data_IF_989285003545
#
_entry.id   IF_989285003545
#
_cell.length_a   1.000
_cell.length_b   1.000
_cell.length_c   1.000
_cell.angle_alpha   90.00
_cell.angle_beta   90.00
_cell.angle_gamma   90.00
#
_symmetry.space_group_name_H-M   'P 1'
#
loop_
_entity.id
_entity.type
_entity.pdbx_description
1 polymer ?
#
# COMPACT_ATOMS: atom_id res chain seq x y z
N UNK A 1 -9.98 -7.26 -49.54
CA UNK A 1 -11.04 -7.38 -48.01
C UNK A 1 -10.13 -8.29 -47.14
N UNK A 2 -9.90 -9.30 -47.65
CA UNK A 2 -9.16 -10.30 -46.60
C UNK A 2 -8.08 -9.97 -46.24
N UNK A 3 -6.92 -9.20 -46.69
CA UNK A 3 -5.54 -8.14 -46.85
C UNK A 3 -5.90 -7.48 -45.63
N UNK A 4 -6.68 -6.48 -45.79
CA UNK A 4 -6.84 -5.77 -44.77
C UNK A 4 -7.67 -5.86 -43.73
N UNK A 5 -8.11 -6.96 -43.53
CA UNK A 5 -8.95 -7.70 -42.51
C UNK A 5 -7.67 -8.35 -41.71
N UNK A 6 -6.51 -8.90 -42.38
CA UNK A 6 -5.48 -9.12 -41.46
C UNK A 6 -4.33 -8.27 -40.89
N UNK A 7 -4.35 -7.57 -41.74
CA UNK A 7 -3.45 -6.23 -40.87
C UNK A 7 -3.94 -5.34 -39.76
N UNK A 8 -5.64 -5.14 -40.03
CA UNK A 8 -6.49 -5.25 -38.63
C UNK A 8 -5.86 -5.68 -37.32
N UNK A 9 -5.73 -6.98 -37.78
CA UNK A 9 -5.59 -7.59 -36.37
C UNK A 9 -4.21 -7.58 -35.77
N UNK A 10 -3.28 -7.15 -36.77
CA UNK A 10 -2.07 -6.74 -36.12
C UNK A 10 -1.18 -7.72 -35.50
N UNK A 11 -0.92 -8.90 -35.93
CA UNK A 11 -0.71 -10.01 -35.85
C UNK A 11 0.89 -10.40 -35.06
N UNK A 12 0.85 -10.15 -33.91
CA UNK A 12 2.90 -10.02 -33.62
C UNK A 12 2.75 -11.26 -33.28
N UNK A 13 3.98 -11.49 -34.10
CA UNK A 13 4.93 -12.72 -33.32
C UNK A 13 5.40 -12.10 -32.19
N UNK A 14 5.69 -12.42 -30.99
CA UNK A 14 6.18 -12.31 -30.22
C UNK A 14 7.61 -12.56 -30.26
N UNK A 15 8.53 -11.82 -30.88
CA UNK A 15 10.25 -12.09 -30.90
C UNK A 15 10.38 -13.25 -29.32
N UNK A 16 10.67 -14.47 -29.04
CA UNK A 16 10.80 -14.41 -28.18
C UNK A 16 12.15 -13.23 -27.15
N UNK A 17 11.56 -13.12 -26.46
CA UNK A 17 12.84 -12.21 -25.71
C UNK A 17 13.94 -13.23 -25.16
N UNK A 18 14.68 -13.18 -25.74
CA UNK A 18 16.10 -14.05 -25.28
C UNK A 18 16.47 -13.06 -24.12
N UNK A 19 16.52 -13.80 -22.66
CA UNK A 19 16.80 -13.63 -21.48
C UNK A 19 18.55 -13.59 -21.92
N UNK A 20 18.85 -12.50 -22.79
CA UNK A 20 20.43 -12.34 -22.66
C UNK A 20 21.33 -12.23 -20.90
N UNK A 21 20.84 -12.24 -20.26
CA UNK A 21 20.64 -12.61 -18.65
C UNK A 21 20.30 -13.56 -18.29
N UNK A 22 21.33 -14.40 -17.00
CA UNK A 22 21.12 -15.36 -16.24
C UNK A 22 19.84 -14.52 -14.99
N UNK A 23 19.23 -15.41 -14.64
CA UNK A 23 17.94 -14.49 -13.81
C UNK A 23 18.75 -14.57 -12.62
N UNK A 24 18.18 -12.99 -11.60
CA UNK A 24 18.17 -13.13 -10.51
C UNK A 24 17.52 -13.54 -9.47
N UNK A 25 18.47 -13.93 -8.47
CA UNK A 25 18.12 -14.59 -7.13
C UNK A 25 18.85 -14.00 -5.80
N UNK A 26 17.77 -13.40 -5.16
CA UNK A 26 18.18 -12.86 -3.91
C UNK A 26 17.71 -13.67 -2.87
N UNK A 27 18.39 -14.10 -1.99
CA UNK A 27 17.64 -15.01 -0.45
C UNK A 27 17.56 -14.06 0.36
N UNK A 28 17.00 -14.05 1.25
CA UNK A 28 17.22 -13.60 2.78
C UNK A 28 16.51 -14.11 3.47
N UNK A 29 17.39 -14.80 4.39
CA UNK A 29 16.91 -15.97 5.18
C UNK A 29 17.02 -15.35 6.60
N UNK A 30 15.89 -15.53 7.63
CA UNK A 30 15.81 -15.22 8.87
C UNK A 30 16.55 -15.85 9.59
N UNK A 31 17.54 -14.85 10.61
CA UNK A 31 18.47 -15.90 11.48
C UNK A 31 18.14 -15.21 13.15
N UNK A 32 17.02 -14.87 13.55
CA UNK A 32 16.51 -14.32 14.46
C UNK A 32 16.56 -15.55 15.60
N UNK A 33 16.33 -15.13 16.87
CA UNK A 33 15.97 -16.65 18.13
C UNK A 33 14.63 -17.01 17.61
N UNK A 34 13.81 -16.40 17.18
CA UNK A 34 12.54 -17.75 17.02
C UNK A 34 12.84 -18.31 16.36
N UNK A 35 13.53 -18.50 15.04
CA UNK A 35 13.78 -18.81 13.84
C UNK A 35 14.20 -20.58 14.78
N UNK A 36 15.06 -20.56 16.34
CA UNK A 36 15.18 -21.50 17.04
C UNK A 36 14.23 -22.49 17.40
N UNK A 37 12.86 -22.12 17.82
CA UNK A 37 11.87 -22.33 18.57
C UNK A 37 11.99 -23.73 17.60
N UNK A 38 11.43 -25.12 18.57
CA UNK A 38 11.13 -26.21 17.86
C UNK A 38 9.29 -26.40 17.73
N UNK A 39 9.05 -26.41 16.53
CA UNK A 39 7.46 -25.99 16.34
C UNK A 39 7.44 -26.31 14.63
N UNK A 40 8.20 -26.97 14.22
CA UNK A 40 8.14 -26.69 12.80
C UNK A 40 8.65 -28.43 12.15
N UNK A 41 8.88 -28.65 11.39
CA UNK A 41 8.52 -30.05 10.88
C UNK A 41 7.53 -31.29 10.95
N UNK A 42 7.38 -32.04 10.03
CA UNK A 42 5.65 -32.98 9.99
C UNK A 42 5.44 -33.13 11.97
N UNK A 43 6.36 -33.44 12.59
CA UNK A 43 5.96 -33.89 13.68
C UNK A 43 6.18 -32.61 14.78
N UNK A 44 6.51 -31.71 14.53
CA UNK A 44 7.02 -30.47 15.32
C UNK A 44 7.84 -30.61 16.09
N UNK A 45 8.75 -31.30 15.92
CA UNK A 45 10.02 -30.84 16.72
C UNK A 45 11.30 -30.75 16.22
N UNK A 46 10.97 -30.52 15.06
CA UNK A 46 12.31 -29.17 14.15
C UNK A 46 12.34 -28.05 14.81
N UNK A 47 13.44 -27.06 14.89
CA UNK A 47 14.09 -26.13 15.06
C UNK A 47 13.11 -25.42 13.60
N UNK A 48 12.52 -24.44 13.42
CA UNK A 48 12.33 -23.72 12.27
C UNK A 48 13.70 -23.48 10.84
N UNK A 49 14.43 -23.02 11.72
CA UNK A 49 16.13 -23.23 11.29
C UNK A 49 16.78 -24.42 10.30
N UNK A 50 16.25 -25.77 11.40
CA UNK A 50 15.96 -27.23 10.72
C UNK A 50 15.58 -27.69 10.04
N UNK A 51 13.88 -26.95 10.04
CA UNK A 51 12.81 -27.72 9.03
C UNK A 51 13.52 -26.84 7.41
N UNK A 52 14.24 -25.32 7.71
CA UNK A 52 14.77 -24.70 6.57
C UNK A 52 15.75 -25.42 5.55
N UNK A 53 16.75 -25.81 6.78
CA UNK A 53 17.43 -26.42 6.25
C UNK A 53 17.72 -27.69 5.43
N UNK A 54 16.84 -28.60 5.92
CA UNK A 54 16.16 -29.75 5.18
C UNK A 54 15.44 -29.94 3.87
N UNK A 55 15.19 -28.57 4.05
CA UNK A 55 13.61 -28.76 2.63
C UNK A 55 14.41 -27.07 1.65
N UNK A 56 14.00 -25.77 2.24
CA UNK A 56 14.44 -24.97 1.01
C UNK A 56 15.97 -24.26 0.62
N UNK A 57 16.72 -24.72 1.61
CA UNK A 57 18.16 -25.13 1.83
C UNK A 57 18.77 -25.97 1.94
N UNK A 58 18.18 -27.19 1.33
CA UNK A 58 18.51 -28.13 1.68
C UNK A 58 20.19 -28.46 0.24
N UNK A 59 21.52 -29.05 0.47
CA UNK A 59 22.23 -28.30 -0.67
C UNK A 59 22.04 -28.70 -1.91
N UNK A 60 21.10 -29.56 -2.31
CA UNK A 60 20.47 -29.94 -3.83
C UNK A 60 19.85 -28.82 -4.38
N UNK A 61 18.99 -28.50 -3.46
CA UNK A 61 17.99 -26.69 -4.00
C UNK A 61 19.27 -25.97 -3.86
N UNK A 62 20.07 -25.51 -2.91
CA UNK A 62 21.10 -24.31 -3.01
C UNK A 62 21.85 -24.45 -4.31
N UNK A 63 22.35 -25.86 -4.31
CA UNK A 63 23.18 -26.29 -5.44
C UNK A 63 22.12 -25.88 -6.98
N UNK A 64 21.10 -26.31 -7.17
CA UNK A 64 19.97 -26.16 -8.16
C UNK A 64 19.67 -24.79 -8.87
N UNK A 65 19.12 -24.05 -7.12
CA UNK A 65 19.18 -22.42 -7.86
C UNK A 65 20.50 -21.74 -7.82
N UNK A 66 21.55 -21.47 -7.43
CA UNK A 66 22.91 -21.57 -8.10
C UNK A 66 22.97 -21.81 -9.66
N UNK A 67 22.66 -22.74 -10.03
CA UNK A 67 22.88 -23.72 -11.54
C UNK A 67 21.91 -23.14 -12.35
N UNK A 68 20.81 -22.12 -12.00
CA UNK A 68 19.54 -21.74 -12.70
C UNK A 68 19.77 -20.26 -12.67
N UNK A 69 20.74 -19.33 -11.53
CA UNK A 69 20.33 -18.27 -11.35
C UNK A 69 21.66 -17.28 -10.61
N UNK A 70 21.48 -16.08 -11.15
CA UNK A 70 22.91 -15.47 -10.28
C UNK A 70 22.38 -15.19 -9.04
N UNK A 71 23.17 -15.70 -8.04
CA UNK A 71 22.53 -16.06 -6.66
C UNK A 71 23.03 -14.87 -5.72
N UNK A 72 22.53 -13.77 -4.72
CA UNK A 72 22.94 -13.73 -3.83
C UNK A 72 22.47 -13.77 -2.40
N UNK A 73 22.75 -13.45 -1.41
CA UNK A 73 22.30 -13.88 -0.13
C UNK A 73 22.64 -12.83 0.81
N UNK A 74 20.90 -12.41 1.84
CA UNK A 74 21.22 -11.79 3.10
C UNK A 74 21.04 -12.87 4.44
N UNK A 75 21.71 -11.95 5.32
CA UNK A 75 21.06 -13.42 6.66
C UNK A 75 20.17 -11.27 7.64
N UNK A 76 18.75 -12.13 8.23
CA UNK A 76 18.50 -11.32 9.07
C UNK A 76 19.01 -11.37 10.35
N UNK A 77 19.20 -10.48 11.11
CA UNK A 77 20.17 -10.59 12.35
C UNK A 77 19.83 -9.01 12.96
N UNK A 78 20.67 -8.32 13.66
CA UNK A 78 20.66 -7.15 14.52
C UNK A 78 20.77 -5.94 13.12
N UNK A 79 21.08 -6.51 12.34
CA UNK A 79 21.12 -6.04 10.74
C UNK A 79 21.56 -6.97 9.90
N UNK A 80 20.40 -6.68 8.58
CA UNK A 80 20.57 -7.26 7.03
C UNK A 80 22.24 -7.83 6.87
N UNK A 81 22.85 -8.42 6.94
CA UNK A 81 24.76 -8.92 6.27
C UNK A 81 24.44 -9.81 5.10
N UNK A 82 25.43 -9.66 4.37
CA UNK A 82 25.48 -10.08 3.44
C UNK A 82 26.45 -11.85 3.59
N UNK A 83 25.52 -12.62 3.14
CA UNK A 83 26.31 -13.86 3.46
C UNK A 83 26.66 -14.85 2.03
N UNK A 84 27.76 -15.42 1.81
CA UNK A 84 28.09 -16.29 1.22
C UNK A 84 26.75 -17.83 0.36
N UNK A 85 26.67 -17.61 -0.11
CA UNK A 85 25.15 -18.52 -0.81
C UNK A 85 25.54 -19.65 -0.02
N UNK A 86 27.12 -20.67 -0.47
CA UNK A 86 27.09 -21.88 0.08
C UNK A 86 26.85 -22.00 1.81
N UNK A 87 27.08 -20.88 2.58
CA UNK A 87 26.70 -20.80 4.13
C UNK A 87 25.60 -20.82 4.38
N UNK A 88 24.64 -20.45 3.61
CA UNK A 88 23.05 -20.43 3.80
C UNK A 88 22.12 -21.55 4.28
N UNK A 89 22.80 -22.71 4.38
CA UNK A 89 21.99 -24.28 5.10
C UNK A 89 22.93 -24.32 6.27
N UNK A 90 24.14 -23.70 6.53
CA UNK A 90 24.95 -23.64 8.02
C UNK A 90 24.51 -22.18 8.64
N UNK A 91 24.11 -21.21 8.45
CA UNK A 91 23.64 -20.53 9.11
C UNK A 91 22.88 -20.46 10.84
N UNK A 92 23.34 -20.05 11.68
CA UNK A 92 22.62 -20.48 13.03
C UNK A 92 21.77 -18.95 13.28
N UNK A 93 20.55 -18.85 13.88
CA UNK A 93 20.20 -17.73 14.92
C UNK A 93 21.05 -17.48 15.94
N UNK A 94 21.15 -16.52 15.79
CA UNK A 94 22.01 -15.33 16.69
C UNK A 94 21.34 -14.14 17.00
N UNK A 95 20.55 -13.38 16.52
CA UNK A 95 19.75 -12.17 17.11
C UNK A 95 18.37 -12.24 17.46
N UNK A 96 17.66 -11.57 18.65
CA UNK A 96 16.80 -11.24 19.16
C UNK A 96 15.79 -10.11 18.37
N UNK A 97 16.46 -9.80 16.95
CA UNK A 97 15.68 -8.87 16.39
C UNK A 97 15.58 -9.57 15.20
N UNK A 98 14.06 -9.02 14.34
CA UNK A 98 14.02 -9.81 12.74
C UNK A 98 13.50 -8.42 12.16
N UNK A 99 14.24 -7.82 11.47
CA UNK A 99 13.90 -6.50 10.62
C UNK A 99 14.29 -6.61 9.38
N UNK A 100 13.39 -7.55 9.04
CA UNK A 100 12.60 -8.31 7.91
C UNK A 100 12.36 -6.88 7.09
N UNK A 101 11.82 -6.24 6.70
CA UNK A 101 11.50 -5.35 6.01
C UNK A 101 12.62 -4.55 5.43
N UNK A 102 13.24 -4.25 6.22
CA UNK A 102 14.61 -3.59 5.88
C UNK A 102 15.62 -4.38 4.86
N UNK A 103 15.61 -5.94 5.55
CA UNK A 103 16.41 -6.55 4.77
C UNK A 103 15.98 -7.02 3.22
N UNK A 104 14.33 -7.28 3.16
CA UNK A 104 13.72 -7.35 1.83
C UNK A 104 14.00 -5.71 1.38
N UNK A 105 13.66 -5.33 1.16
CA UNK A 105 13.87 -3.43 0.96
C UNK A 105 15.76 -3.23 0.54
N UNK A 106 16.61 -3.91 1.58
CA UNK A 106 17.91 -3.79 0.60
C UNK A 106 18.15 -4.64 -0.57
N UNK A 107 17.47 -6.51 -0.05
CA UNK A 107 17.43 -7.22 -0.91
C UNK A 107 16.94 -6.72 -2.22
N UNK A 108 15.96 -6.06 -2.11
CA UNK A 108 15.19 -5.26 -3.61
C UNK A 108 16.25 -4.29 -4.14
N UNK A 109 16.60 -3.46 -3.41
CA UNK A 109 17.22 -2.28 -4.23
C UNK A 109 18.93 -3.06 -4.99
N UNK A 110 19.08 -4.22 -4.51
CA UNK A 110 20.63 -4.56 -4.84
C UNK A 110 20.15 -5.70 -5.98
N UNK A 111 19.06 -6.38 -6.03
CA UNK A 111 18.44 -7.06 -7.58
C UNK A 111 18.42 -6.75 -8.58
N UNK A 112 18.79 -7.19 -9.52
CA UNK A 112 18.51 -6.60 -11.18
C UNK A 112 17.57 -6.44 -11.18
N UNK A 113 16.83 -5.75 -12.41
CA UNK A 113 15.58 -5.54 -12.72
C UNK A 113 14.88 -6.30 -13.42
N UNK A 114 13.64 -7.31 -13.09
CA UNK A 114 13.04 -8.33 -13.41
C UNK A 114 13.62 -9.58 -12.70
N UNK A 115 14.67 -9.75 -11.95
CA UNK A 115 14.75 -10.63 -10.82
C UNK A 115 13.82 -10.83 -9.70
N UNK A 116 14.76 -11.80 -8.61
CA UNK A 116 13.38 -12.44 -7.57
C UNK A 116 14.26 -12.40 -6.13
N UNK A 117 13.21 -12.03 -5.19
CA UNK A 117 13.76 -12.00 -3.50
C UNK A 117 12.87 -13.12 -3.09
N UNK A 118 13.60 -13.94 -2.68
CA UNK A 118 12.67 -15.13 -1.46
C UNK A 118 13.07 -15.40 -0.46
N UNK A 119 12.28 -14.78 0.27
CA UNK A 119 12.42 -14.83 1.89
C UNK A 119 12.03 -15.90 2.73
N UNK A 120 12.63 -16.11 3.66
CA UNK A 120 12.60 -17.06 4.31
C UNK A 120 12.66 -17.05 5.85
N UNK A 121 11.16 -16.79 6.22
CA UNK A 121 11.20 -16.17 7.98
C UNK A 121 9.74 -16.73 8.36
N UNK A 122 9.84 -16.90 9.64
CA UNK A 122 8.84 -17.33 10.64
C UNK A 122 7.52 -15.99 10.74
N UNK A 123 8.30 -14.66 9.95
CA UNK A 123 7.18 -13.88 9.98
C UNK A 123 7.44 -12.56 11.09
N UNK A 124 7.90 -13.14 12.32
CA UNK A 124 8.37 -12.20 13.69
C UNK A 124 9.17 -10.62 13.51
N UNK A 125 8.50 -9.78 12.75
CA UNK A 125 9.17 -8.92 12.47
C UNK A 125 9.06 -7.55 13.20
N UNK A 126 9.86 -7.11 14.25
CA UNK A 126 10.75 -6.27 15.23
C UNK A 126 10.67 -4.70 15.05
N UNK A 127 10.89 -4.08 13.46
CA UNK A 127 11.64 -3.10 13.70
C UNK A 127 10.44 -2.06 11.89
N UNK A 128 9.60 -2.90 11.83
CA UNK A 128 8.89 -1.98 10.51
C UNK A 128 7.79 -1.08 11.01
N UNK A 129 8.76 0.44 10.59
CA UNK A 129 7.66 1.11 10.93
C UNK A 129 6.60 1.48 10.11
N UNK A 130 5.68 2.50 10.35
CA UNK A 130 4.60 2.46 9.33
C UNK A 130 4.84 2.66 8.26
N UNK A 131 3.76 2.28 7.02
CA UNK A 131 4.13 2.06 5.11
C UNK A 131 5.37 1.74 5.26
N UNK A 132 6.39 1.30 5.84
CA UNK A 132 7.37 0.03 5.03
C UNK A 132 7.25 -0.52 4.31
N UNK A 133 6.04 -1.48 4.22
CA UNK A 133 5.53 -2.62 3.51
C UNK A 133 5.08 -1.88 2.37
N UNK A 134 4.23 -1.47 2.13
CA UNK A 134 3.48 -0.40 1.10
C UNK A 134 4.58 0.39 0.43
N UNK A 135 6.18 0.97 0.99
CA UNK A 135 6.86 1.30 -0.02
C UNK A 135 8.21 0.36 -0.21
N UNK A 136 8.30 -0.90 0.25
CA UNK A 136 8.76 -1.88 -0.40
C UNK A 136 7.99 -2.60 -1.87
N UNK A 137 6.68 -2.79 -1.33
CA UNK A 137 5.96 -2.74 -3.04
C UNK A 137 6.38 -2.22 -3.80
N UNK A 138 6.24 -0.95 -3.73
CA UNK A 138 6.07 0.39 -4.75
C UNK A 138 7.53 0.46 -5.10
N UNK A 139 8.56 -0.06 -4.31
CA UNK A 139 9.73 -0.33 -4.90
C UNK A 139 10.30 -1.94 -6.04
N UNK A 140 9.73 -2.57 -5.42
CA UNK A 140 9.94 -3.50 -6.12
C UNK A 140 9.36 -4.28 -7.33
N UNK A 141 7.66 -3.50 -7.59
CA UNK A 141 6.78 -2.84 -8.54
C UNK A 141 7.73 -2.15 -9.79
N UNK A 142 8.35 -0.94 -9.16
CA UNK A 142 8.70 -0.14 -9.92
C UNK A 142 10.45 -0.90 -10.44
N UNK A 143 10.78 -1.61 -9.92
CA UNK A 143 12.26 -2.27 -10.72
C UNK A 143 11.53 -4.01 -10.83
N UNK A 144 10.28 -4.19 -10.97
CA UNK A 144 10.50 -5.42 -11.52
C UNK A 144 10.87 -7.16 -10.64
N UNK A 145 11.16 -6.45 -9.49
CA UNK A 145 11.57 -7.46 -8.47
C UNK A 145 10.01 -8.42 -7.94
N UNK A 146 10.08 -9.99 -8.26
CA UNK A 146 9.23 -10.00 -7.48
C UNK A 146 9.49 -10.74 -6.26
N UNK A 147 8.89 -10.58 -5.21
CA UNK A 147 9.17 -11.53 -3.35
C UNK A 147 7.78 -12.25 -3.33
N UNK A 148 9.03 -13.34 -3.05
CA UNK A 148 8.04 -14.76 -3.08
C UNK A 148 8.28 -14.97 -1.35
N UNK A 149 7.55 -15.42 -0.58
CA UNK A 149 7.97 -15.95 0.70
C UNK A 149 7.52 -17.00 1.11
N UNK A 150 8.47 -17.72 2.21
CA UNK A 150 8.12 -19.24 2.49
C UNK A 150 8.43 -19.08 4.14
N UNK A 151 7.46 -19.16 4.82
CA UNK A 151 6.99 -19.14 6.18
C UNK A 151 7.26 -20.48 6.65
N UNK A 152 8.09 -20.25 7.92
CA UNK A 152 8.01 -21.56 8.53
C UNK A 152 7.57 -21.29 10.32
N UNK A 153 6.92 -22.28 10.63
CA UNK A 153 6.19 -22.46 11.92
C UNK A 153 5.19 -23.73 12.12
N UNK A 154 5.16 -23.51 13.33
CA UNK A 154 3.61 -24.46 13.23
C UNK A 154 2.48 -23.17 12.83
N UNK A 155 1.56 -24.37 12.77
CA UNK A 155 -0.04 -23.56 12.35
C UNK A 155 -0.89 -23.08 13.64
N UNK A 156 -0.26 -23.53 14.73
CA UNK A 156 -0.85 -23.95 15.85
C UNK A 156 0.51 -23.17 16.47
N UNK A 157 0.69 -22.04 17.38
CA UNK A 157 1.57 -21.76 17.85
C UNK A 157 1.42 -21.81 19.35
N UNK A 158 2.54 -22.64 20.52
CA UNK A 158 2.14 -22.27 21.74
C UNK A 158 1.68 -21.69 22.14
N UNK A 159 2.11 -20.27 22.27
CA UNK A 159 2.08 -18.79 22.77
C UNK A 159 1.20 -18.07 21.86
N UNK A 160 0.94 -17.06 22.32
CA UNK A 160 -0.19 -16.20 21.99
C UNK A 160 0.34 -15.03 20.92
N UNK A 161 -0.13 -15.18 19.67
CA UNK A 161 0.10 -14.47 18.42
C UNK A 161 -1.18 -13.53 17.88
N UNK A 162 -0.65 -12.66 17.80
CA UNK A 162 -2.04 -11.56 16.64
C UNK A 162 -1.18 -11.16 15.29
N UNK A 163 -2.05 -11.00 14.57
CA UNK A 163 -2.12 -10.23 13.12
C UNK A 163 -3.24 -9.63 12.80
N UNK A 164 -2.72 -8.58 12.28
CA UNK A 164 -3.78 -7.94 11.73
C UNK A 164 -3.87 -7.95 10.34
N UNK A 165 -5.35 -8.39 10.09
CA UNK A 165 -5.94 -8.89 8.75
C UNK A 165 -6.20 -7.88 8.09
N UNK A 166 -6.48 -6.78 8.09
CA UNK A 166 -7.30 -5.54 7.86
C UNK A 166 -7.60 -4.35 8.48
N UNK A 167 -7.31 -3.26 7.96
CA UNK A 167 -8.38 -2.10 8.16
C UNK A 167 -8.66 -1.04 7.39
N UNK A 168 -10.06 -1.04 7.38
CA UNK A 168 -11.09 -0.65 6.29
C UNK A 168 -11.83 -0.13 7.02
N UNK A 169 -12.16 1.39 6.14
CA UNK A 169 -11.13 1.74 4.95
C UNK A 169 -9.93 1.87 5.47
N UNK A 170 -8.96 2.36 4.23
CA UNK A 170 -7.27 1.89 4.45
C UNK A 170 -6.99 4.27 5.05
N UNK A 171 -7.78 4.87 4.73
CA UNK A 171 -8.43 6.17 5.25
C UNK A 171 -9.43 6.63 4.97
N UNK A 172 -9.89 7.45 6.24
CA UNK A 172 -10.89 8.12 6.53
C UNK A 172 -11.29 9.77 6.96
N UNK A 173 -12.13 10.34 6.67
CA UNK A 173 -12.10 11.52 6.97
C UNK A 173 -12.87 11.30 8.89
N UNK A 174 -12.07 12.96 9.22
CA UNK A 174 -12.95 13.07 10.86
C UNK A 174 -13.98 13.10 10.84
N UNK A 175 -14.97 11.74 12.30
CA UNK A 175 -15.59 11.80 12.26
C UNK A 175 -16.62 10.38 11.40
N UNK A 176 -15.74 9.55 10.62
CA UNK A 176 -16.09 8.29 9.54
C UNK A 176 -15.41 7.37 10.82
N UNK A 177 -16.45 6.23 10.95
CA UNK A 177 -16.07 4.82 10.75
C UNK A 177 -14.43 3.90 10.46
N UNK A 178 -13.84 3.62 11.15
CA UNK A 178 -12.95 2.31 10.48
C UNK A 178 -12.87 0.83 11.25
N UNK A 179 -12.78 -0.10 10.71
CA UNK A 179 -12.58 -1.33 11.20
C UNK A 179 -11.18 -1.91 11.22
N UNK A 180 -10.98 -2.23 12.08
CA UNK A 180 -9.85 -3.21 12.63
C UNK A 180 -10.09 -4.35 12.48
N UNK A 181 -9.75 -5.98 11.90
CA UNK A 181 -10.00 -7.10 11.79
C UNK A 181 -8.69 -7.57 11.72
N UNK A 182 -8.31 -8.41 12.99
CA UNK A 182 -7.33 -9.00 13.60
C UNK A 182 -7.86 -10.54 13.69
N UNK A 183 -6.59 -11.72 13.61
CA UNK A 183 -6.73 -12.82 13.90
C UNK A 183 -5.79 -13.50 15.03
N UNK A 184 -6.03 -13.60 15.99
CA UNK A 184 -5.56 -14.25 17.79
C UNK A 184 -5.05 -15.78 17.32
N UNK A 185 -4.21 -16.00 17.13
CA UNK A 185 -3.88 -17.53 18.07
C UNK A 185 -3.31 -18.20 19.31
N UNK A 186 -3.17 -19.32 19.42
CA UNK A 186 -2.16 -20.10 21.08
C UNK A 186 -3.26 -20.09 21.51
N UNK A 187 -2.42 -21.14 22.54
CA UNK A 187 -3.28 -22.56 23.57
C UNK A 187 -3.96 -21.46 24.32
N UNK A 188 -3.45 -20.35 24.77
CA UNK A 188 -3.93 -19.58 26.34
C UNK A 188 -5.57 -18.99 25.34
N UNK A 189 -5.78 -19.00 23.88
CA UNK A 189 -6.87 -18.43 23.55
C UNK A 189 -8.41 -20.07 23.65
N UNK A 190 -7.58 -21.07 24.01
CA UNK A 190 -8.85 -22.03 24.61
C UNK A 190 -9.20 -21.87 26.13
N UNK A 191 -8.53 -20.83 26.51
CA UNK A 191 -9.14 -21.21 28.07
C UNK A 191 -9.79 -19.51 28.30
N UNK A 192 -10.64 -18.94 29.52
CA UNK A 192 -11.20 -18.17 29.82
C UNK A 192 -10.45 -17.07 30.22
N UNK A 193 -10.59 -15.72 29.99
CA UNK A 193 -9.65 -14.60 30.50
C UNK A 193 -9.04 -13.61 29.31
N UNK A 194 -9.03 -14.41 28.18
CA UNK A 194 -8.67 -13.51 27.14
C UNK A 194 -8.76 -12.38 26.63
N UNK A 195 -8.44 -11.31 26.31
CA UNK A 195 -8.93 -9.74 25.72
C UNK A 195 -8.28 -8.87 25.48
N UNK A 196 -8.77 -8.28 24.62
CA UNK A 196 -8.23 -7.62 22.93
C UNK A 196 -8.76 -5.86 23.64
N UNK A 197 -7.67 -5.06 23.27
CA UNK A 197 -8.02 -3.45 24.08
C UNK A 197 -7.41 -2.60 22.72
N UNK A 198 -7.59 -1.54 22.10
CA UNK A 198 -7.38 -0.64 20.84
C UNK A 198 -7.23 0.41 21.65
N UNK A 199 -6.08 0.88 21.78
CA UNK A 199 -5.08 1.82 22.61
C UNK A 199 -5.08 2.77 21.56
N UNK A 200 -5.44 4.44 21.44
CA UNK A 200 -4.44 5.88 20.69
C UNK A 200 -3.28 5.74 21.09
N UNK A 201 -2.04 6.37 20.50
CA UNK A 201 -0.95 6.84 20.59
C UNK A 201 -0.80 7.43 21.73
N UNK A 202 -1.57 7.62 22.63
CA UNK A 202 -1.26 8.55 24.24
C UNK A 202 -1.94 7.18 24.77
N UNK A 203 -2.14 6.03 24.99
CA UNK A 203 -2.24 4.73 25.66
C UNK A 203 -3.57 4.50 26.20
N UNK A 204 -4.74 5.65 25.68
CA UNK A 204 -5.99 5.61 26.06
C UNK A 204 -6.70 4.70 25.38
N UNK A 205 -7.70 3.79 26.39
CA UNK A 205 -8.26 2.67 25.23
C UNK A 205 -9.92 3.42 25.00
N UNK A 206 -9.54 3.12 23.59
CA UNK A 206 -10.60 3.52 22.67
C UNK A 206 -11.90 2.62 22.43
N UNK A 207 -11.45 1.24 22.35
CA UNK A 207 -12.50 0.13 22.53
C UNK A 207 -11.42 -1.13 23.54
N UNK A 208 -12.39 -1.67 24.00
CA UNK A 208 -11.80 -3.20 24.68
C UNK A 208 -12.97 -4.41 24.17
N UNK A 209 -12.58 -5.99 24.26
CA UNK A 209 -13.22 -6.94 23.52
C UNK A 209 -12.63 -7.97 24.55
N UNK A 210 -13.58 -8.53 25.54
CA UNK A 210 -13.29 -9.95 25.85
C UNK A 210 -13.51 -11.03 24.73
N UNK A 211 -12.37 -11.70 24.80
CA UNK A 211 -12.37 -12.93 23.66
C UNK A 211 -12.96 -14.49 24.30
N UNK A 212 -13.86 -14.71 24.21
CA UNK A 212 -14.40 -16.28 24.49
C UNK A 212 -13.28 -17.25 23.87
N UNK A 213 -12.84 -18.34 25.16
CA UNK A 213 -12.70 -19.48 24.63
C UNK A 213 -13.04 -20.24 23.49
N UNK A 214 -11.91 -20.20 22.78
CA UNK A 214 -11.59 -21.11 21.07
C UNK A 214 -11.32 -22.43 21.22
N UNK A 215 -12.42 -23.01 20.66
CA UNK A 215 -11.80 -24.63 20.63
C UNK A 215 -10.58 -24.74 20.27
N UNK A 216 -10.24 -24.10 19.38
CA UNK A 216 -8.89 -24.79 18.25
C UNK A 216 -7.49 -23.17 18.55
N UNK A 217 -8.08 -22.68 19.84
CA UNK A 217 -7.03 -21.50 20.00
C UNK A 217 -7.16 -20.37 18.90
N UNK A 218 -7.98 -20.52 18.32
CA UNK A 218 -7.95 -19.50 17.00
C UNK A 218 -9.51 -18.33 17.09
N UNK A 219 -8.85 -17.45 17.71
CA UNK A 219 -10.06 -15.97 17.51
C UNK A 219 -9.96 -14.95 16.27
N UNK A 220 -11.08 -14.52 15.65
CA UNK A 220 -11.12 -13.59 15.25
C UNK A 220 -11.85 -12.37 15.55
N UNK A 221 -11.10 -11.06 15.91
CA UNK A 221 -11.60 -10.16 16.41
C UNK A 221 -11.44 -8.82 15.36
N UNK A 222 -12.66 -8.01 15.61
CA UNK A 222 -12.80 -6.88 14.82
C UNK A 222 -13.30 -5.25 16.11
N UNK A 223 -12.72 -4.24 15.71
CA UNK A 223 -12.87 -3.07 16.53
C UNK A 223 -13.55 -2.10 15.06
N UNK A 224 -14.71 -1.38 15.71
CA UNK A 224 -15.00 -0.42 15.40
C UNK A 224 -14.78 0.61 15.80
N UNK A 225 -14.52 1.57 15.07
CA UNK A 225 -13.92 3.06 16.13
C UNK A 225 -13.84 4.28 14.81
N UNK A 226 -13.90 5.67 15.75
CA UNK A 226 -13.89 6.46 14.93
C UNK A 226 -12.45 7.29 15.14
N UNK A 227 -11.83 7.04 14.24
CA UNK A 227 -10.37 7.24 14.27
C UNK A 227 -10.19 9.24 14.52
N UNK A 228 -9.30 9.22 15.55
CA UNK A 228 -8.91 11.12 15.73
C UNK A 228 -7.88 11.43 14.61
N UNK A 229 -7.85 12.25 14.23
CA UNK A 229 -6.34 13.18 13.62
C UNK A 229 -5.45 13.23 14.85
N UNK A 230 -3.83 12.39 14.26
CA UNK A 230 -3.16 12.88 14.97
C UNK A 230 -2.53 14.39 15.64
N UNK A 231 -2.06 14.47 16.31
CA UNK A 231 -1.91 16.15 17.05
C UNK A 231 -1.19 16.49 16.15
N UNK A 232 -0.47 16.12 15.26
CA UNK A 232 1.25 16.62 14.43
C UNK A 232 0.83 16.67 13.03
N UNK A 233 -0.60 16.22 12.90
CA UNK A 233 -1.38 16.35 10.93
C UNK A 233 -0.61 15.06 10.78
N UNK A 234 0.28 14.17 11.06
CA UNK A 234 0.33 13.06 10.59
C UNK A 234 -0.56 11.81 10.64
N UNK A 235 -0.18 10.97 10.25
CA UNK A 235 -0.80 9.13 9.69
C UNK A 235 -1.37 9.02 11.45
N UNK A 236 -3.14 8.66 11.69
CA UNK A 236 -3.33 8.28 13.25
C UNK A 236 -2.84 6.61 13.58
N UNK A 237 -2.23 6.36 14.75
CA UNK A 237 -1.59 5.04 14.91
C UNK A 237 -2.35 4.70 16.04
N UNK A 238 -2.61 3.55 15.99
CA UNK A 238 -3.28 2.88 17.22
C UNK A 238 -2.35 1.33 17.30
N UNK A 239 -2.80 0.75 18.71
CA UNK A 239 -2.52 -0.25 19.05
C UNK A 239 -3.12 -0.99 19.56
N UNK A 240 -2.84 -2.26 18.81
CA UNK A 240 -4.42 -3.61 19.55
C UNK A 240 -2.96 -3.87 20.51
N UNK A 241 -3.29 -3.98 22.02
CA UNK A 241 -3.14 -4.94 23.09
C UNK A 241 -3.67 -5.93 23.16
N UNK A 242 -3.41 -7.22 22.92
CA UNK A 242 -3.66 -8.66 23.28
C UNK A 242 -3.06 -9.48 24.40
N UNK A 243 -4.06 -9.76 25.37
CA UNK A 243 -3.41 -9.95 26.49
C UNK A 243 -4.38 -11.54 27.15
N UNK A 244 -3.52 -12.45 27.46
CA UNK A 244 -4.08 -13.90 27.54
C UNK A 244 -3.50 -14.72 29.18
N UNK A 245 -4.36 -15.28 29.96
CA UNK A 245 -3.79 -15.53 30.68
C UNK A 245 -2.28 -16.41 30.80
N UNK A 246 -1.28 -16.36 31.18
CA UNK A 246 0.11 -16.96 31.54
C UNK A 246 1.21 -16.33 30.35
N UNK A 247 0.33 -15.54 29.40
CA UNK A 247 1.49 -15.30 27.87
C UNK A 247 1.30 -14.01 27.87
N UNK A 248 3.04 -14.19 27.32
CA UNK A 248 3.03 -12.46 27.65
C UNK A 248 2.20 -11.35 26.68
N UNK A 249 2.01 -10.08 26.65
CA UNK A 249 0.96 -9.35 25.62
C UNK A 249 1.71 -9.26 24.77
N UNK A 250 1.13 -9.03 23.54
CA UNK A 250 1.16 -8.91 22.39
C UNK A 250 0.89 -7.58 21.99
N UNK A 251 1.62 -6.94 21.19
CA UNK A 251 1.08 -5.12 21.06
C UNK A 251 1.18 -5.19 19.31
N UNK A 252 0.25 -5.13 18.44
CA UNK A 252 0.16 -4.93 17.30
C UNK A 252 -0.19 -3.52 16.96
N UNK A 253 0.73 -2.75 16.17
CA UNK A 253 0.07 -1.22 15.55
C UNK A 253 -0.36 -1.16 14.41
N UNK A 254 -1.35 -0.14 14.11
CA UNK A 254 -2.08 -0.20 12.97
C UNK A 254 -2.03 1.54 12.98
N UNK A 255 -1.96 1.80 11.72
CA UNK A 255 -1.77 3.27 11.37
C UNK A 255 -3.05 3.40 10.47
N UNK A 256 -3.77 4.39 10.47
CA UNK A 256 -5.22 4.84 10.08
C UNK A 256 -4.80 6.13 9.36
N UNK A 257 -5.32 6.56 8.12
CA UNK A 257 -4.87 7.82 7.51
C UNK A 257 -6.60 8.44 7.65
N UNK A 258 -5.79 9.39 8.30
CA UNK A 258 -6.80 10.18 8.72
C UNK A 258 -6.66 11.89 8.22
N UNK A 259 -7.47 11.41 6.92
CA UNK A 259 -7.64 12.87 5.64
C UNK A 259 -8.49 14.01 6.55
N UNK A 260 -7.78 14.99 7.02
CA UNK A 260 -7.89 16.14 7.50
C UNK A 260 -8.26 17.02 6.16
N UNK A 261 -7.13 17.11 5.50
CA UNK A 261 -7.47 18.17 4.24
C UNK A 261 -8.45 17.90 3.41
N UNK A 262 -9.47 18.76 2.74
CA UNK A 262 -10.14 18.84 1.71
C UNK A 262 -9.65 18.63 0.58
N UNK A 263 -10.07 17.53 -0.45
CA UNK A 263 -9.54 17.51 -1.44
C UNK A 263 -9.35 18.61 -2.76
N UNK A 264 -8.94 19.34 -3.06
CA UNK A 264 -8.98 20.92 -3.66
C UNK A 264 -9.43 20.48 -5.28
N UNK A 265 -10.38 20.89 -5.63
CA UNK A 265 -11.02 19.98 -7.38
C UNK A 265 -11.66 21.75 -7.83
N UNK A 266 -11.07 21.82 -8.85
CA UNK A 266 -11.33 23.03 -10.12
C UNK A 266 -11.92 22.36 -10.72
N UNK A 267 -13.46 22.85 -11.30
CA UNK A 267 -14.58 22.29 -11.99
C UNK A 267 -14.26 23.72 -13.16
N UNK A 268 -14.35 23.51 -14.38
CA UNK A 268 -14.01 24.46 -15.67
C UNK A 268 -15.05 24.14 -16.66
N UNK A 269 -15.79 25.08 -16.40
CA UNK A 269 -17.66 25.13 -17.50
C UNK A 269 -17.72 25.76 -18.52
N UNK A 270 -17.27 25.71 -20.18
CA UNK A 270 -17.17 27.13 -21.30
C UNK A 270 -18.63 27.19 -21.55
N UNK A 271 -19.52 26.08 -21.57
CA UNK A 271 -20.98 25.78 -22.16
C UNK A 271 -21.67 25.04 -20.69
N UNK A 272 -22.65 25.78 -20.25
CA UNK A 272 -23.62 25.39 -19.15
C UNK A 272 -24.14 24.22 -19.51
N UNK A 273 -24.03 23.29 -19.02
CA UNK A 273 -24.92 21.31 -19.36
C UNK A 273 -25.04 20.73 -17.82
N UNK A 274 -26.31 20.08 -17.97
CA UNK A 274 -26.62 19.47 -16.94
C UNK A 274 -26.31 18.42 -15.52
N UNK A 275 -25.09 17.40 -16.88
CA UNK A 275 -23.98 16.77 -16.40
C UNK A 275 -23.28 17.51 -15.41
N UNK A 276 -22.35 18.38 -15.90
CA UNK A 276 -21.49 19.13 -15.28
C UNK A 276 -21.99 20.07 -14.22
N UNK A 277 -23.16 20.12 -13.74
CA UNK A 277 -24.18 20.91 -12.75
C UNK A 277 -24.46 19.57 -11.98
N UNK A 278 -24.94 18.57 -12.30
CA UNK A 278 -25.16 17.26 -11.20
C UNK A 278 -23.82 17.16 -10.27
N UNK A 279 -22.84 16.82 -11.57
CA UNK A 279 -21.22 16.01 -10.94
C UNK A 279 -21.10 17.58 -9.93
N UNK A 280 -20.63 18.43 -9.71
CA UNK A 280 -20.80 19.89 -8.91
C UNK A 280 -21.55 19.96 -7.83
N UNK A 281 -22.88 19.79 -7.70
CA UNK A 281 -23.77 19.52 -6.92
C UNK A 281 -23.29 18.32 -5.88
N UNK A 282 -23.07 17.16 -6.48
CA UNK A 282 -22.34 16.03 -5.44
C UNK A 282 -21.03 16.19 -4.93
N UNK A 283 -20.13 17.00 -5.57
CA UNK A 283 -19.21 17.58 -4.95
C UNK A 283 -19.37 18.72 -3.61
N UNK A 284 -20.15 19.88 -4.37
CA UNK A 284 -20.14 20.82 -3.09
C UNK A 284 -21.02 19.91 -1.93
N UNK A 285 -21.82 19.20 -2.08
CA UNK A 285 -22.67 18.57 -0.75
C UNK A 285 -21.27 17.46 -0.15
N UNK A 286 -20.42 17.08 -0.63
CA UNK A 286 -19.08 16.36 0.62
C UNK A 286 -18.10 17.09 1.18
N UNK A 287 -18.09 17.12 2.36
CA UNK A 287 -17.70 17.50 3.46
C UNK A 287 -15.97 17.86 3.36
N UNK A 288 -15.75 16.82 1.93
CA UNK A 288 -13.95 16.19 2.15
C UNK A 288 -13.56 17.26 0.67
N UNK A 289 -14.48 17.86 0.09
CA UNK A 289 -14.27 18.42 -1.67
C UNK A 289 -14.11 20.20 -0.81
N UNK A 290 -13.11 20.36 -1.75
CA UNK A 290 -13.05 22.40 -1.46
C UNK A 290 -13.43 22.42 -3.15
N UNK A 291 -14.46 22.64 -3.84
CA UNK A 291 -14.72 23.13 -4.71
C UNK A 291 -14.92 24.46 -5.43
N UNK A 292 -13.63 24.68 -6.00
CA UNK A 292 -13.55 26.18 -7.25
C UNK A 292 -13.97 25.70 -8.32
N UNK A 293 -15.18 26.16 -8.74
CA UNK A 293 -15.80 25.86 -9.75
C UNK A 293 -15.85 27.63 -10.75
N UNK A 294 -15.53 27.45 -12.19
CA UNK A 294 -15.10 28.23 -13.21
C UNK A 294 -16.14 28.21 -13.87
N UNK A 295 -17.12 28.81 -13.84
CA UNK A 295 -18.23 28.87 -15.15
C UNK A 295 -17.98 29.87 -16.29
N UNK A 296 -18.12 29.67 -17.47
CA UNK A 296 -18.30 30.90 -18.33
C UNK A 296 -19.44 31.63 -18.65
N UNK A 297 -19.72 33.05 -17.95
CA UNK A 297 -20.93 33.46 -18.23
C UNK A 297 -20.65 34.25 -19.89
N UNK A 298 -19.60 35.07 -20.41
CA UNK A 298 -19.89 35.85 -21.52
C UNK A 298 -18.40 36.04 -22.09
N UNK A 299 -18.49 36.07 -23.40
CA UNK A 299 -16.60 36.55 -24.17
C UNK A 299 -15.63 37.01 -23.34
N UNK A 300 -14.95 36.77 -22.73
CA UNK A 300 -13.92 37.09 -21.69
C UNK A 300 -14.07 37.35 -19.95
N UNK A 301 -15.51 36.88 -19.78
CA UNK A 301 -15.81 37.19 -18.69
C UNK A 301 -16.83 35.50 -17.82
N UNK A 302 -15.72 35.55 -16.96
CA UNK A 302 -15.74 33.59 -15.78
C UNK A 302 -16.47 34.18 -14.67
N UNK A 303 -17.29 33.19 -13.86
CA UNK A 303 -18.31 33.39 -12.43
C UNK A 303 -17.37 32.00 -12.07
N UNK A 304 -16.26 32.58 -11.36
CA UNK A 304 -15.78 32.09 -10.26
C UNK A 304 -16.19 31.92 -8.72
N UNK A 305 -15.90 30.62 -8.20
CA UNK A 305 -17.30 30.41 -6.99
C UNK A 305 -15.88 29.36 -6.36
N UNK A 306 -15.76 29.60 -5.09
CA UNK A 306 -14.97 28.47 -4.12
C UNK A 306 -16.52 28.14 -3.23
N UNK A 307 -16.14 26.78 -2.94
CA UNK A 307 -17.13 26.27 -2.40
C UNK A 307 -16.41 25.02 -1.59
N UNK A 308 -15.78 26.00 -0.48
CA UNK A 308 -15.16 25.40 0.95
C UNK A 308 -15.76 24.83 2.00
N UNK A 309 -15.11 23.49 2.34
CA UNK A 309 -16.61 22.84 3.42
C UNK A 309 -16.52 23.71 4.81
N UNK A 310 -17.69 23.48 5.05
CA UNK A 310 -17.94 24.25 6.52
C UNK A 310 -18.02 25.63 5.85
N UNK A 311 -17.99 26.64 5.18
CA UNK A 311 -18.06 27.76 4.72
C UNK A 311 -19.31 28.32 3.83
N UNK A 312 -19.24 29.74 4.04
CA UNK A 312 -20.52 30.01 2.74
C UNK A 312 -19.80 30.21 1.57
N UNK A 313 -20.61 29.87 0.34
CA UNK A 313 -19.86 29.97 -1.36
C UNK A 313 -19.31 31.19 -1.08
N UNK A 314 -18.03 31.40 -1.90
CA UNK A 314 -17.21 32.66 -2.05
C UNK A 314 -17.00 32.86 -3.22
N UNK A 315 -17.40 34.28 -3.54
CA UNK A 315 -17.30 35.21 -5.40
C UNK A 315 -15.38 35.46 -5.31
N UNK A 316 -14.58 34.73 -6.25
CA UNK A 316 -13.48 35.26 -6.89
C UNK A 316 -13.46 35.68 -7.96
N UNK A 317 -12.51 36.92 -8.21
CA UNK A 317 -12.33 37.47 -9.54
C UNK A 317 -12.23 36.86 -10.27
N UNK A 318 -10.47 36.41 -10.14
CA UNK A 318 -10.12 35.09 -11.33
C UNK A 318 -9.64 33.92 -10.67
N UNK A 319 -9.81 32.65 -11.39
CA UNK A 319 -8.51 31.78 -11.22
C UNK A 319 -7.63 32.05 -12.09
N UNK A 320 -6.03 32.07 -11.20
CA UNK A 320 -5.00 32.29 -12.58
C UNK A 320 -4.87 30.53 -13.12
N UNK A 321 -5.32 30.54 -14.29
CA UNK A 321 -4.88 29.22 -14.82
C UNK A 321 -4.03 29.15 -14.96
N UNK A 322 -2.34 29.01 -14.55
CA UNK A 322 -1.12 28.80 -14.77
C UNK A 322 -0.75 28.36 -13.44
N UNK A 323 -1.66 28.13 -12.38
CA UNK A 323 -1.28 27.95 -10.81
C UNK A 323 -2.27 26.83 -11.01
N UNK A 324 -2.88 25.78 -11.51
CA UNK A 324 -3.21 24.03 -11.01
C UNK A 324 -2.30 23.43 -10.47
N UNK A 325 -1.48 24.16 -9.43
CA UNK A 325 -0.93 23.57 -8.55
C UNK A 325 -1.86 23.25 -7.05
N UNK A 326 -2.74 24.80 -6.88
CA UNK A 326 -3.62 24.86 -5.80
C UNK A 326 -4.49 23.22 -5.81
N UNK A 327 -4.99 22.83 -6.82
CA UNK A 327 -5.70 21.73 -6.98
C UNK A 327 -5.06 20.73 -6.57
N UNK A 328 -5.62 19.52 -6.56
CA UNK A 328 -5.31 17.94 -6.87
C UNK A 328 -5.84 17.19 -7.52
N UNK A 329 -7.22 17.79 -8.09
CA UNK A 329 -7.89 16.95 -9.23
C UNK A 329 -8.24 18.06 -9.86
N UNK A 330 -8.37 18.40 -11.54
CA UNK A 330 -8.94 19.58 -12.68
C UNK A 330 -9.96 18.46 -13.32
N UNK A 331 -11.47 18.81 -13.47
CA UNK A 331 -12.39 18.61 -14.03
C UNK A 331 -13.09 19.50 -15.11
N UNK A 332 -12.99 18.98 -16.30
CA UNK A 332 -13.33 19.60 -17.57
C UNK A 332 -14.34 19.04 -17.96
N UNK A 333 -15.09 20.36 -18.55
CA UNK A 333 -16.79 20.32 -18.63
C UNK A 333 -16.79 20.54 -20.08
N UNK A 334 -18.11 21.13 -20.44
CA UNK A 334 -17.73 21.68 -22.07
C UNK A 334 -17.43 23.00 -22.70
N UNK A 335 -16.91 23.07 -23.67
CA UNK A 335 -16.25 24.26 -24.16
C UNK A 335 -14.76 24.90 -22.99
N UNK A 336 -14.36 24.13 -22.67
CA UNK A 336 -13.42 24.50 -21.79
C UNK A 336 -12.01 24.91 -22.94
N UNK A 337 -11.67 24.84 -23.74
CA UNK A 337 -10.75 25.52 -24.94
C UNK A 337 -10.38 26.94 -24.46
N UNK A 338 -11.80 27.80 -24.14
CA UNK A 338 -11.48 29.35 -24.07
C UNK A 338 -10.19 29.10 -22.90
N UNK A 339 -10.04 28.14 -21.79
CA UNK A 339 -9.38 28.40 -21.11
C UNK A 339 -7.78 27.63 -21.18
N UNK A 340 -8.01 26.29 -21.48
CA UNK A 340 -7.17 25.42 -21.81
C UNK A 340 -5.96 25.30 -23.40
N UNK A 341 -6.30 26.69 -24.34
CA UNK A 341 -5.92 26.05 -25.74
C UNK A 341 -4.54 26.47 -25.63
N UNK A 342 -3.70 26.48 -26.49
CA UNK A 342 -2.44 26.74 -26.76
C UNK A 342 -1.23 26.41 -25.46
N UNK A 343 -0.48 27.64 -25.00
CA UNK A 343 0.43 27.73 -23.87
C UNK A 343 0.18 27.24 -22.63
N UNK A 344 -1.57 27.00 -22.46
CA UNK A 344 -2.31 26.77 -21.10
C UNK A 344 -2.42 25.09 -21.40
N UNK A 345 -2.37 24.44 -22.38
CA UNK A 345 -2.43 23.30 -22.42
C UNK A 345 -1.08 22.16 -21.96
N UNK A 346 -0.09 23.16 -22.01
CA UNK A 346 0.89 22.59 -21.44
C UNK A 346 1.29 22.61 -19.81
N UNK A 347 0.41 23.68 -19.65
CA UNK A 347 0.48 23.84 -17.87
C UNK A 347 -0.60 22.66 -17.77
N UNK A 348 -1.46 21.93 -18.03
CA UNK A 348 -2.19 20.77 -17.69
C UNK A 348 -1.64 19.63 -17.63
N UNK A 349 -0.73 19.58 -18.68
CA UNK A 349 0.52 18.09 -18.87
C UNK A 349 1.22 18.23 -18.13
N UNK A 350 1.99 19.47 -17.66
CA UNK A 350 2.83 19.36 -16.44
C UNK A 350 2.18 18.80 -15.35
N UNK A 351 0.92 19.44 -14.83
CA UNK A 351 0.21 18.90 -13.80
C UNK A 351 -0.08 17.49 -13.86
N UNK A 352 -0.33 17.45 -14.67
CA UNK A 352 -0.68 15.33 -14.75
C UNK A 352 0.33 14.77 -14.69
N UNK A 353 1.37 14.68 -15.81
CA UNK A 353 2.82 14.35 -15.64
C UNK A 353 3.84 14.32 -14.51
N UNK A 354 3.92 15.68 -14.37
CA UNK A 354 5.13 15.94 -13.14
C UNK A 354 4.66 15.79 -11.49
N UNK A 355 3.51 16.36 -11.81
CA UNK A 355 2.70 16.75 -10.44
C UNK A 355 2.20 15.24 -10.18
N UNK A 356 1.20 14.86 -10.59
CA UNK A 356 0.67 13.15 -10.45
C UNK A 356 -0.89 13.77 -10.28
N UNK A 357 -1.25 15.12 -10.66
CA UNK A 357 -2.60 15.51 -10.44
C UNK A 357 -4.03 14.86 -11.23
N UNK A 358 -4.71 14.73 -10.76
CA UNK A 358 -5.83 13.67 -11.24
C UNK A 358 -6.30 14.91 -12.21
N UNK A 359 -6.69 14.59 -13.39
CA UNK A 359 -7.37 14.75 -14.83
C UNK A 359 -8.88 13.88 -15.11
N UNK A 360 -10.00 14.54 -14.66
CA UNK A 360 -11.16 14.04 -15.32
C UNK A 360 -11.98 14.92 -16.21
N UNK A 361 -12.21 14.32 -17.77
CA UNK A 361 -12.84 14.92 -18.90
C UNK A 361 -13.96 14.28 -18.93
N UNK A 362 -15.06 15.10 -18.03
CA UNK A 362 -16.68 14.57 -17.36
C UNK A 362 -17.28 14.42 -18.93
N UNK A 363 -16.98 14.90 -19.98
CA UNK A 363 -17.26 14.79 -20.95
C UNK A 363 -16.25 13.92 -21.92
N UNK A 364 -16.71 12.44 -22.46
CA UNK A 364 -16.43 11.61 -23.62
C UNK A 364 -16.87 12.44 -24.84
N UNK A 365 -16.18 13.19 -25.89
CA UNK A 365 -16.66 13.64 -26.99
C UNK A 365 -15.71 14.66 -27.35
N UNK A 366 -16.09 15.96 -26.56
CA UNK A 366 -14.93 17.61 -26.93
C UNK A 366 -13.91 17.50 -26.54
N UNK A 367 -13.47 16.81 -25.51
CA UNK A 367 -12.49 16.86 -24.89
C UNK A 367 -11.25 16.05 -25.52
N UNK A 368 -11.82 15.22 -26.72
CA UNK A 368 -11.10 14.48 -27.83
C UNK A 368 -11.31 15.63 -29.01
N UNK A 369 -12.29 16.19 -29.32
CA UNK A 369 -12.79 16.60 -30.45
C UNK A 369 -11.33 18.38 -30.78
N UNK A 370 -11.26 18.67 -29.55
CA UNK A 370 -10.69 19.54 -29.66
C UNK A 370 -9.48 19.82 -29.38
N UNK A 371 -8.32 21.08 -29.62
CA UNK A 371 -6.95 21.22 -30.40
C UNK A 371 -6.47 21.00 -28.69
N UNK A 372 -6.96 20.91 -27.48
CA UNK A 372 -6.74 19.97 -26.15
C UNK A 372 -6.17 18.79 -26.35
N UNK A 373 -6.96 18.10 -27.31
CA UNK A 373 -6.21 16.28 -27.03
C UNK A 373 -5.33 16.28 -27.91
N UNK A 374 -5.19 16.78 -29.15
CA UNK A 374 -3.54 17.20 -29.88
C UNK A 374 -2.70 18.04 -29.37
N UNK A 375 -3.05 18.61 -28.01
CA UNK A 375 -1.77 19.33 -27.27
C UNK A 375 -1.17 18.40 -26.03
N UNK A 376 -2.53 17.35 -26.08
CA UNK A 376 -2.08 16.40 -24.45
C UNK A 376 -1.30 15.25 -25.47
N UNK A 377 -1.16 15.39 -26.57
CA UNK A 377 -0.68 14.00 -27.11
C UNK A 377 -1.33 12.71 -27.45
#
# INVERSE_FOLDING_TARGET
LVGVAAALINPVRPAPHQRTHRPALAVVLDASASMGVRDAGPDGGLTRREALARSALAPGAVASMADRAETRAWLIADEPTPIAWRALPDAAPASNRSPIADAVERAVRSAPAGGRVLVLSDGAETEAGAGSLARIGDLAAARRVRIDAIAVGSSSPAGLTAVIESVTPAAVFPGQRARITLRARGQALTRPGARATLLDSAGRSVAARAIAPAEHGEAALTFEFTPEPAPDGGPAVYTVLMEAPGEPAQRRHVVVDVLTDAVRVAVFEGEPHWETAFLLDALIADPLVDVTSVAALTRGRDLVRRFAPGSAPARMDTVELERLDEFDVVILGRGVDRWFGGARAAALERFVVERGGGLLAARGGDAQDSNLARALG
#
